data_IF_759042529011
#
_entry.id   IF_759042529011
#
_cell.length_a   1.000
_cell.length_b   1.000
_cell.length_c   1.000
_cell.angle_alpha   90.00
_cell.angle_beta   90.00
_cell.angle_gamma   90.00
#
_symmetry.space_group_name_H-M   'P 1'
#
loop_
_entity.id
_entity.type
_entity.pdbx_description
1 polymer ?
#
# COMPACT_ATOMS: atom_id res chain seq x y z
N UNK A 1 29.53 7.60 -9.74
CA UNK A 1 30.96 7.49 -9.48
C UNK A 1 31.36 6.64 -10.82
N UNK A 2 32.59 7.16 -11.49
CA UNK A 2 33.28 6.44 -12.17
C UNK A 2 34.84 7.25 -12.18
N UNK A 3 35.14 6.72 -11.29
CA UNK A 3 36.71 7.62 -10.91
C UNK A 3 37.41 6.84 -12.34
N UNK A 4 38.09 7.42 -13.12
CA UNK A 4 38.65 7.39 -14.39
C UNK A 4 39.98 6.45 -13.96
N UNK A 5 40.41 6.50 -12.78
CA UNK A 5 41.41 5.37 -12.36
C UNK A 5 41.64 3.96 -12.19
N UNK A 6 40.55 3.80 -12.15
CA UNK A 6 39.93 2.03 -12.49
C UNK A 6 39.89 1.37 -13.65
N UNK A 7 40.21 0.65 -13.76
CA UNK A 7 40.32 -0.48 -15.74
C UNK A 7 38.93 -0.95 -15.84
N UNK A 8 38.85 -0.89 -16.75
CA UNK A 8 37.49 -1.94 -17.23
C UNK A 8 37.30 -3.48 -16.23
N UNK A 9 38.60 -3.62 -16.66
CA UNK A 9 38.95 -4.77 -15.96
C UNK A 9 38.41 -4.98 -14.57
N UNK A 10 39.45 -4.36 -13.84
CA UNK A 10 39.22 -4.21 -12.64
C UNK A 10 37.33 -3.77 -11.76
N UNK A 11 36.72 -3.38 -12.44
CA UNK A 11 35.33 -3.03 -12.61
C UNK A 11 34.76 -4.08 -12.96
N UNK A 12 34.82 -5.25 -13.79
CA UNK A 12 34.26 -6.34 -13.82
C UNK A 12 34.57 -7.24 -13.17
N UNK A 13 36.05 -7.33 -12.60
CA UNK A 13 36.08 -8.32 -11.48
C UNK A 13 35.45 -8.10 -9.89
N UNK A 14 35.55 -6.44 -9.55
CA UNK A 14 34.84 -5.94 -8.19
C UNK A 14 33.95 -6.49 -8.56
N UNK A 15 33.26 -6.28 -9.46
CA UNK A 15 31.67 -6.51 -9.63
C UNK A 15 31.30 -7.84 -9.73
N UNK A 16 31.95 -9.09 -9.95
CA UNK A 16 31.74 -10.21 -10.26
C UNK A 16 32.02 -10.82 -8.92
N UNK A 17 33.09 -9.99 -8.23
CA UNK A 17 33.19 -11.02 -6.75
C UNK A 17 32.32 -10.28 -5.66
N UNK A 18 31.35 -8.74 -6.08
CA UNK A 18 30.35 -8.33 -5.21
C UNK A 18 29.24 -9.75 -5.36
N UNK A 19 28.93 -10.11 -6.57
CA UNK A 19 27.81 -10.75 -6.95
C UNK A 19 28.13 -11.89 -6.49
N UNK A 20 29.13 -12.42 -6.13
CA UNK A 20 29.34 -13.77 -5.65
C UNK A 20 29.60 -13.66 -4.06
N UNK A 21 30.26 -12.83 -3.47
CA UNK A 21 30.00 -12.75 -1.73
C UNK A 21 28.39 -12.30 -1.80
N UNK A 22 27.63 -11.41 -2.37
CA UNK A 22 26.68 -10.45 -1.64
C UNK A 22 25.71 -11.28 -2.19
N UNK A 23 25.43 -12.45 -3.19
CA UNK A 23 24.12 -12.71 -3.93
C UNK A 23 24.56 -14.23 -3.89
N UNK A 24 25.38 -15.01 -3.89
CA UNK A 24 25.77 -16.00 -4.20
C UNK A 24 25.77 -16.42 -5.50
N UNK A 25 26.23 -15.29 -6.50
CA UNK A 25 26.15 -15.67 -8.01
C UNK A 25 27.26 -16.46 -8.54
N UNK A 26 27.32 -17.62 -9.18
CA UNK A 26 28.86 -18.35 -9.14
C UNK A 26 29.30 -17.31 -10.52
N UNK A 27 30.69 -17.30 -10.51
CA UNK A 27 31.66 -16.40 -11.43
C UNK A 27 31.66 -16.94 -12.91
N UNK A 28 30.74 -16.98 -13.79
CA UNK A 28 30.54 -17.83 -14.90
C UNK A 28 31.49 -16.81 -16.01
N UNK A 29 31.95 -15.54 -15.20
CA UNK A 29 32.81 -15.30 -16.81
C UNK A 29 34.03 -14.44 -16.05
N UNK A 30 34.98 -14.96 -16.72
CA UNK A 30 36.49 -13.77 -16.55
C UNK A 30 36.42 -12.39 -16.93
N UNK A 31 36.94 -11.67 -16.25
CA UNK A 31 37.01 -10.25 -16.55
C UNK A 31 37.31 -9.72 -18.00
N UNK A 32 38.27 -10.73 -18.13
CA UNK A 32 39.27 -10.59 -19.60
C UNK A 32 38.85 -11.07 -20.73
N UNK A 33 37.59 -11.76 -20.80
CA UNK A 33 37.26 -12.07 -21.74
C UNK A 33 35.89 -11.64 -22.29
N UNK A 34 35.46 -10.79 -21.32
CA UNK A 34 34.22 -9.64 -21.64
C UNK A 34 35.11 -7.77 -21.95
N UNK A 35 36.05 -8.00 -21.42
CA UNK A 35 36.99 -6.86 -21.99
C UNK A 35 37.52 -6.67 -23.29
N UNK A 36 36.67 -7.21 -23.79
CA UNK A 36 36.90 -7.22 -25.34
C UNK A 36 35.95 -6.37 -26.58
N UNK A 37 36.78 -6.49 -27.85
CA UNK A 37 36.01 -5.53 -28.90
C UNK A 37 34.51 -6.35 -28.81
N UNK A 38 34.48 -7.81 -29.07
CA UNK A 38 33.37 -8.79 -29.26
C UNK A 38 33.47 -9.71 -28.12
N UNK A 39 32.97 -9.39 -27.09
CA UNK A 39 32.43 -10.76 -25.74
C UNK A 39 31.27 -11.59 -26.58
N UNK A 40 31.62 -12.90 -25.80
CA UNK A 40 30.32 -13.77 -26.01
C UNK A 40 28.55 -13.59 -25.43
N UNK A 41 27.98 -13.25 -26.31
CA UNK A 41 26.75 -12.71 -25.90
C UNK A 41 26.04 -14.26 -25.19
N UNK A 42 25.94 -15.16 -25.81
CA UNK A 42 25.41 -16.04 -24.96
C UNK A 42 26.61 -16.37 -22.99
N UNK A 43 27.51 -16.25 -23.04
CA UNK A 43 27.82 -16.15 -21.86
C UNK A 43 27.48 -14.68 -21.09
N UNK A 44 27.58 -13.78 -21.97
CA UNK A 44 27.06 -12.49 -20.94
C UNK A 44 25.49 -12.68 -20.43
N UNK A 45 24.46 -13.24 -21.75
CA UNK A 45 22.91 -13.33 -21.46
C UNK A 45 23.06 -14.68 -19.82
N UNK A 46 23.78 -15.52 -20.10
CA UNK A 46 23.80 -16.27 -19.06
C UNK A 46 23.99 -16.01 -17.78
N UNK A 47 25.30 -15.25 -17.48
CA UNK A 47 25.25 -14.76 -16.29
C UNK A 47 24.71 -13.27 -15.57
N UNK A 48 24.50 -12.95 -16.58
CA UNK A 48 22.94 -11.61 -16.55
C UNK A 48 21.63 -12.65 -15.79
N UNK A 49 21.49 -13.47 -16.93
CA UNK A 49 19.92 -14.25 -16.26
C UNK A 49 20.59 -14.65 -14.62
N UNK A 50 21.73 -15.53 -14.68
CA UNK A 50 22.15 -16.14 -12.95
C UNK A 50 21.67 -15.12 -12.10
N UNK A 51 22.47 -14.08 -12.60
CA UNK A 51 22.14 -12.49 -11.62
C UNK A 51 21.12 -11.90 -11.36
N UNK A 52 20.45 -12.33 -12.56
CA UNK A 52 18.48 -11.41 -11.80
C UNK A 52 17.88 -12.23 -11.10
N UNK A 53 18.39 -14.34 -11.25
CA UNK A 53 17.70 -14.88 -10.84
C UNK A 53 17.92 -14.87 -8.80
N UNK A 54 19.26 -14.28 -9.04
CA UNK A 54 20.34 -14.41 -7.11
C UNK A 54 19.48 -13.06 -6.74
N UNK A 55 19.03 -12.17 -7.59
CA UNK A 55 18.28 -10.85 -6.92
C UNK A 55 17.00 -11.03 -6.21
N UNK A 56 16.94 -10.66 -5.16
CA UNK A 56 15.68 -11.26 -4.01
C UNK A 56 14.64 -10.48 -4.93
N UNK A 57 14.17 -11.02 -6.20
CA UNK A 57 12.65 -10.28 -6.57
C UNK A 57 12.36 -8.98 -7.04
N UNK A 58 13.28 -7.85 -6.90
CA UNK A 58 14.05 -6.59 -6.77
C UNK A 58 11.93 -6.28 -7.27
N UNK A 59 11.76 -6.21 -8.70
CA UNK A 59 10.46 -6.04 -9.03
C UNK A 59 8.96 -6.07 -8.49
N UNK A 60 9.36 -7.43 -7.72
CA UNK A 60 8.16 -7.76 -7.22
C UNK A 60 7.92 -6.89 -5.80
N UNK A 61 8.94 -7.08 -4.94
CA UNK A 61 9.09 -6.76 -3.69
C UNK A 61 9.10 -5.11 -3.30
N UNK A 62 9.51 -4.24 -4.95
CA UNK A 62 9.58 -3.07 -5.09
C UNK A 62 8.16 -2.31 -5.37
N UNK A 63 7.20 -3.46 -6.07
CA UNK A 63 5.91 -2.82 -6.43
C UNK A 63 5.10 -3.04 -4.84
N UNK A 64 5.25 -4.20 -4.07
CA UNK A 64 4.35 -4.26 -3.04
C UNK A 64 4.87 -2.83 -1.83
N UNK A 65 5.93 -2.44 -2.26
CA UNK A 65 6.67 -1.45 -0.67
C UNK A 65 6.23 -0.09 -1.48
N UNK A 66 5.43 -0.06 -2.82
CA UNK A 66 5.40 0.75 -3.39
C UNK A 66 3.62 1.08 -3.45
N UNK A 67 3.35 0.09 -3.34
CA UNK A 67 2.03 -0.63 -3.18
C UNK A 67 1.64 -0.11 -1.77
N UNK A 68 2.84 -0.49 -0.36
CA UNK A 68 2.21 0.16 0.80
C UNK A 68 2.23 1.41 1.12
N UNK A 69 3.24 2.19 0.60
CA UNK A 69 3.48 3.52 0.63
C UNK A 69 1.79 4.33 0.30
N UNK A 70 1.32 3.77 -0.78
CA UNK A 70 -0.07 3.99 -1.57
C UNK A 70 -1.21 3.75 -0.45
N UNK A 71 -1.17 2.43 0.02
CA UNK A 71 -2.21 2.21 1.01
C UNK A 71 -2.21 3.02 2.01
N UNK A 72 -0.94 3.86 2.84
CA UNK A 72 -1.00 4.04 3.66
C UNK A 72 -1.59 5.75 3.87
N UNK A 73 -1.15 6.60 2.72
CA UNK A 73 -1.96 7.56 1.96
C UNK A 73 -3.13 7.59 1.50
N UNK A 74 -3.90 6.65 1.17
CA UNK A 74 -5.28 6.39 1.17
C UNK A 74 -5.87 5.88 2.32
N UNK A 75 -5.61 4.61 3.25
CA UNK A 75 -5.63 4.70 4.45
C UNK A 75 -5.92 5.58 5.90
N UNK A 76 -5.19 6.99 5.55
CA UNK A 76 -5.26 7.84 6.27
C UNK A 76 -6.14 8.53 5.72
N UNK A 77 -6.49 9.37 4.47
CA UNK A 77 -6.81 10.02 3.89
C UNK A 77 -8.66 9.48 4.43
N UNK A 78 -9.38 8.14 4.33
CA UNK A 78 -9.87 7.53 4.35
C UNK A 78 -10.49 8.05 6.15
N UNK A 79 -9.49 7.47 6.84
CA UNK A 79 -9.15 7.69 8.47
C UNK A 79 -9.87 9.14 8.91
N UNK A 80 -9.33 9.76 7.85
CA UNK A 80 -9.88 11.49 8.04
C UNK A 80 -11.64 11.82 7.93
N UNK A 81 -11.95 10.79 6.95
CA UNK A 81 -12.82 11.47 5.94
C UNK A 81 -13.88 10.83 7.01
N UNK A 82 -14.02 9.22 8.11
CA UNK A 82 -14.96 8.83 8.60
C UNK A 82 -14.53 9.71 9.75
N UNK A 83 -13.35 10.07 10.51
CA UNK A 83 -13.60 11.28 11.39
C UNK A 83 -14.73 12.17 11.32
N UNK A 84 -14.64 12.57 9.78
CA UNK A 84 -15.17 13.75 9.92
C UNK A 84 -16.81 13.64 9.64
N UNK A 85 -16.86 12.36 9.39
CA UNK A 85 -18.81 11.62 9.19
C UNK A 85 -18.96 11.53 10.29
N UNK A 86 -18.30 10.81 10.98
CA UNK A 86 -18.71 10.95 12.37
C UNK A 86 -19.05 12.19 13.34
N UNK A 87 -18.36 12.56 13.32
CA UNK A 87 -18.51 14.53 13.58
C UNK A 87 -19.58 14.70 13.51
N UNK A 88 -19.58 15.00 12.09
CA UNK A 88 -21.53 15.53 10.91
C UNK A 88 -22.40 14.47 11.78
N UNK A 89 -22.10 13.50 11.88
CA UNK A 89 -23.12 12.21 12.15
C UNK A 89 -24.13 13.03 13.68
N UNK A 90 -22.56 13.17 14.87
CA UNK A 90 -23.13 13.40 16.15
C UNK A 90 -23.48 14.78 16.11
N UNK A 91 -23.40 15.82 15.15
CA UNK A 91 -23.62 17.48 15.64
C UNK A 91 -25.33 17.73 15.48
N UNK A 92 -25.84 17.32 16.44
CA UNK A 92 -27.41 17.67 16.60
C UNK A 92 -28.28 18.90 15.65
N UNK A 93 -27.17 19.88 16.14
CA UNK A 93 -27.58 21.25 15.62
C UNK A 93 -27.70 21.54 13.84
N UNK A 94 -26.86 20.30 13.18
CA UNK A 94 -27.08 20.34 11.57
C UNK A 94 -28.39 19.72 10.84
N UNK A 95 -29.35 19.15 11.97
CA UNK A 95 -30.45 18.44 12.04
C UNK A 95 -31.35 19.43 12.62
N UNK A 96 -31.74 20.44 12.94
CA UNK A 96 -32.46 21.56 13.79
C UNK A 96 -33.56 21.74 12.81
N UNK A 97 -34.25 20.70 12.25
CA UNK A 97 -35.37 20.97 11.06
C UNK A 97 -36.48 20.36 11.68
N UNK A 98 -37.68 20.48 10.99
CA UNK A 98 -38.81 19.49 11.51
C UNK A 98 -38.14 17.83 11.38
N UNK A 99 -38.60 17.11 11.72
CA UNK A 99 -38.31 15.63 11.66
C UNK A 99 -38.22 14.82 11.03
N UNK A 100 -39.22 15.23 9.82
CA UNK A 100 -39.49 14.69 8.34
C UNK A 100 -38.40 15.61 7.43
N UNK A 101 -37.88 17.14 7.83
CA UNK A 101 -36.79 17.40 6.90
C UNK A 101 -35.33 17.16 7.31
N UNK A 102 -35.88 16.74 8.75
CA UNK A 102 -34.25 16.24 9.05
C UNK A 102 -33.94 14.50 8.39
N UNK A 103 -34.56 13.79 8.59
CA UNK A 103 -34.97 12.63 8.50
C UNK A 103 -34.57 12.56 6.75
N UNK A 104 -35.43 13.09 5.95
CA UNK A 104 -34.80 13.73 4.30
C UNK A 104 -33.27 13.77 4.18
N UNK A 105 -32.88 14.95 5.18
CA UNK A 105 -31.49 15.22 4.64
C UNK A 105 -30.21 14.16 4.97
N UNK A 106 -30.69 13.71 6.14
CA UNK A 106 -30.01 12.64 7.05
C UNK A 106 -30.07 11.17 6.15
N UNK A 107 -31.38 10.51 4.94
CA UNK A 107 -31.31 9.71 4.14
C UNK A 107 -30.49 10.22 2.82
N UNK A 108 -30.65 11.39 2.34
CA UNK A 108 -29.25 12.16 1.25
C UNK A 108 -28.08 12.16 1.49
N UNK A 109 -27.82 12.11 2.43
CA UNK A 109 -26.71 12.08 3.06
C UNK A 109 -25.89 10.12 3.11
N UNK A 110 -26.66 9.39 3.62
CA UNK A 110 -26.26 7.91 3.89
C UNK A 110 -26.27 7.45 2.44
N UNK A 111 -27.43 7.48 1.60
CA UNK A 111 -27.29 7.32 0.07
C UNK A 111 -25.99 7.31 -0.48
N UNK A 112 -25.53 9.15 -0.67
CA UNK A 112 -24.51 9.86 -1.24
C UNK A 112 -22.86 9.43 -0.47
N UNK A 113 -22.64 9.57 0.68
CA UNK A 113 -21.97 9.65 1.50
C UNK A 113 -21.42 8.27 1.38
N UNK A 114 -22.44 7.21 2.41
CA UNK A 114 -21.70 6.05 3.19
C UNK A 114 -21.28 4.85 1.99
N UNK A 115 -21.94 4.87 0.75
CA UNK A 115 -21.59 4.22 0.09
C UNK A 115 -20.58 3.83 -0.80
N UNK A 116 -19.83 4.82 -1.08
CA UNK A 116 -18.57 5.69 -1.44
C UNK A 116 -17.53 5.12 -0.34
N UNK A 117 -17.59 5.49 0.93
CA UNK A 117 -17.06 5.40 2.12
C UNK A 117 -16.35 3.60 2.81
N UNK A 118 -17.81 3.13 2.46
CA UNK A 118 -17.77 1.25 2.61
C UNK A 118 -17.28 0.92 0.96
N UNK A 119 -17.20 1.76 -0.01
CA UNK A 119 -16.31 1.18 -1.30
C UNK A 119 -15.39 1.07 -1.21
N UNK A 120 -14.59 2.23 -0.56
CA UNK A 120 -13.25 2.21 -0.21
C UNK A 120 -12.86 1.62 0.94
N UNK A 121 -13.52 1.23 1.89
CA UNK A 121 -13.09 0.39 3.10
C UNK A 121 -12.77 -0.92 2.57
N UNK A 122 -13.56 -1.58 1.54
CA UNK A 122 -13.16 -2.41 0.97
C UNK A 122 -11.93 -2.63 0.26
N UNK A 123 -11.79 -1.59 -0.60
CA UNK A 123 -10.53 -1.56 -1.82
C UNK A 123 -9.15 -1.41 -0.38
N UNK A 124 -9.66 -0.97 0.70
CA UNK A 124 -8.50 -0.74 1.34
C UNK A 124 -8.24 -2.06 2.03
N UNK A 125 -8.98 -2.92 2.18
CA UNK A 125 -9.19 -4.00 3.34
C UNK A 125 -8.17 -4.93 2.17
N UNK A 126 -8.91 -5.17 1.20
CA UNK A 126 -8.50 -5.84 -0.32
C UNK A 126 -6.88 -5.81 -0.46
N UNK A 127 -6.34 -4.50 -0.14
CA UNK A 127 -5.00 -3.72 -0.35
C UNK A 127 -4.12 -4.28 0.55
N UNK A 128 -4.76 -3.86 2.31
CA UNK A 128 -4.43 -4.43 3.04
C UNK A 128 -3.56 -5.80 2.89
N UNK A 129 -4.90 -7.22 2.79
CA UNK A 129 -4.25 -8.52 3.09
C UNK A 129 -3.32 -9.11 1.73
N UNK A 130 -3.29 -7.91 0.67
CA UNK A 130 -2.22 -8.08 -0.38
C UNK A 130 -1.04 -7.83 0.23
N UNK A 131 -0.87 -6.89 1.03
CA UNK A 131 0.31 -6.70 1.58
C UNK A 131 0.68 -7.60 2.77
N UNK A 132 -0.48 -7.71 3.28
CA UNK A 132 0.62 -8.44 4.84
C UNK A 132 0.40 -9.90 3.85
N UNK A 133 -0.24 -10.44 2.97
CA UNK A 133 0.47 -11.88 2.72
C UNK A 133 1.73 -11.97 1.59
N UNK A 134 2.17 -10.81 1.05
CA UNK A 134 3.55 -11.02 0.59
C UNK A 134 4.51 -9.73 1.34
N UNK A 135 4.24 -9.30 2.56
CA UNK A 135 5.39 -8.56 3.18
C UNK A 135 5.20 -9.07 4.47
N UNK A 136 4.40 -9.84 5.15
CA UNK A 136 4.28 -10.29 6.18
C UNK A 136 5.49 -10.97 6.73
N UNK A 137 6.32 -10.69 7.55
CA UNK A 137 7.51 -11.55 7.73
C UNK A 137 8.59 -11.16 7.04
N UNK A 138 8.87 -9.81 6.52
CA UNK A 138 9.85 -9.23 6.17
C UNK A 138 10.17 -7.73 6.93
N UNK A 139 11.14 -7.02 6.90
CA UNK A 139 11.93 -6.17 7.37
C UNK A 139 11.03 -4.40 6.60
N UNK A 140 10.22 -5.20 5.39
CA UNK A 140 9.87 -3.98 4.56
C UNK A 140 8.09 -4.14 4.86
N UNK A 141 7.89 -4.57 5.80
CA UNK A 141 6.49 -4.55 6.44
C UNK A 141 6.40 -3.68 7.27
N UNK A 142 5.46 -2.22 6.83
CA UNK A 142 5.75 -0.78 7.96
C UNK A 142 4.86 -0.04 7.96
N UNK A 143 3.32 -0.94 8.03
CA UNK A 143 1.95 -0.20 8.16
C UNK A 143 1.84 0.23 9.27
N UNK A 144 1.63 1.54 9.59
CA UNK A 144 1.11 2.23 11.11
C UNK A 144 -0.01 1.48 11.94
N UNK A 145 0.20 1.29 13.00
CA UNK A 145 -0.77 0.64 13.81
C UNK A 145 -2.08 1.17 13.82
N UNK A 146 -2.59 2.74 14.10
CA UNK A 146 -3.42 3.20 13.65
C UNK A 146 -4.50 3.21 11.86
N UNK A 147 -3.16 2.60 11.38
CA UNK A 147 -4.01 2.32 10.05
C UNK A 147 -3.64 0.19 9.88
N UNK A 148 -3.95 -0.13 10.66
CA UNK A 148 -4.23 -1.53 10.20
C UNK A 148 -5.97 -1.92 10.32
N UNK A 149 -5.82 -3.31 9.56
CA UNK A 149 -7.14 -3.93 9.29
C UNK A 149 -8.24 -3.72 10.78
N UNK A 150 -7.35 -3.74 12.17
CA UNK A 150 -8.27 -4.04 13.13
C UNK A 150 -8.77 -2.32 13.26
N UNK A 151 -7.89 -1.10 12.84
CA UNK A 151 -8.21 0.51 13.20
C UNK A 151 -9.39 0.69 12.83
N UNK A 152 -9.02 0.47 11.22
CA UNK A 152 -9.77 0.29 10.01
C UNK A 152 -11.17 -0.14 10.44
N UNK A 153 -11.38 -1.31 10.21
CA UNK A 153 -12.62 -1.91 10.92
C UNK A 153 -13.29 -1.20 12.29
N UNK A 154 -12.57 -1.23 13.50
CA UNK A 154 -13.25 -0.69 14.90
C UNK A 154 -13.72 1.15 14.01
N UNK A 155 -12.99 2.13 13.56
CA UNK A 155 -13.53 3.43 12.78
C UNK A 155 -14.66 3.02 12.12
N UNK A 156 -14.73 2.16 10.91
CA UNK A 156 -15.98 1.67 10.05
C UNK A 156 -16.94 1.17 10.77
N UNK A 157 -16.88 0.26 11.50
CA UNK A 157 -17.81 -0.04 12.62
C UNK A 157 -18.62 1.08 13.67
N UNK A 158 -18.29 1.78 14.07
CA UNK A 158 -18.11 2.88 14.78
C UNK A 158 -18.82 3.87 14.01
N UNK A 159 -18.81 4.08 13.00
CA UNK A 159 -19.48 4.84 12.11
C UNK A 159 -20.69 4.27 11.52
N UNK A 160 -20.52 3.21 10.84
CA UNK A 160 -22.06 2.36 10.64
C UNK A 160 -22.99 2.59 11.82
N UNK A 161 -22.29 2.59 13.04
CA UNK A 161 -23.40 2.15 14.58
C UNK A 161 -24.07 3.51 14.46
N UNK A 162 -23.29 4.87 14.75
CA UNK A 162 -23.73 6.19 14.76
C UNK A 162 -25.08 6.20 13.63
N UNK A 163 -24.47 5.43 12.68
CA UNK A 163 -25.50 6.12 11.32
C UNK A 163 -26.54 5.58 11.16
N UNK A 164 -26.66 4.48 11.79
CA UNK A 164 -28.05 3.22 11.73
C UNK A 164 -29.02 4.02 12.93
N UNK A 165 -27.92 4.63 14.26
CA UNK A 165 -28.32 4.50 15.64
C UNK A 165 -29.27 6.18 15.42
N UNK A 166 -28.63 6.92 15.30
CA UNK A 166 -28.82 8.21 14.38
C UNK A 166 -30.36 8.55 13.10
N UNK A 167 -30.55 7.26 12.68
CA UNK A 167 -31.97 7.18 11.66
C UNK A 167 -32.96 6.89 11.89
N UNK A 168 -32.44 5.58 13.23
CA UNK A 168 -33.22 4.80 14.26
C UNK A 168 -33.81 6.37 15.03
N UNK A 169 -32.96 7.50 15.61
CA UNK A 169 -33.92 8.02 16.77
C UNK A 169 -34.78 9.29 16.06
N UNK A 170 -33.96 9.56 14.33
CA UNK A 170 -34.87 10.44 13.37
C UNK A 170 -36.47 9.87 13.16
N UNK A 171 -36.46 8.94 12.51
CA UNK A 171 -37.47 7.83 12.65
C UNK A 171 -38.85 7.77 13.67
N UNK A 172 -38.36 7.85 14.91
CA UNK A 172 -38.87 8.03 16.17
C UNK A 172 -39.73 9.32 16.44
N UNK A 173 -38.70 10.58 15.88
CA UNK A 173 -39.49 11.67 16.64
C UNK A 173 -40.57 12.26 15.13
N UNK A 174 -40.79 11.09 14.08
CA UNK A 174 -41.43 12.00 13.29
C UNK A 174 -43.22 10.97 13.97
N UNK A 175 -42.90 9.47 14.65
CA UNK A 175 -44.06 8.89 14.89
C UNK A 175 -44.65 9.25 16.11
N UNK A 176 -43.51 10.21 17.04
CA UNK A 176 -44.11 11.11 18.14
C UNK A 176 -44.96 12.67 17.75
#
# INVERSE_FOLDING_TARGET
VSDSSVSNRERLENAFAAAEREFGVDRLLDAQDVDTDHPDEKSIITYVSSLYNALPHLPELSKFISMQEQYIVEARAWMELVERATSLIDDETRFALSPTESLYKFEKYRDECMADCAREYNRLMEKHEILRRHLSGTDHFCVPRNLTEHALTEAWSNLTYLNDHRFTCLQQKIIQ
#
